data_IF_676771899751
#
_entry.id   IF_676771899751
#
_cell.length_a   1.000
_cell.length_b   1.000
_cell.length_c   1.000
_cell.angle_alpha   90.00
_cell.angle_beta   90.00
_cell.angle_gamma   90.00
#
_symmetry.space_group_name_H-M   'P 1'
#
loop_
_entity.id
_entity.type
_entity.pdbx_description
1 polymer ?
#
# COMPACT_ATOMS: atom_id res chain seq x y z
N UNK A 1 4.45 -13.29 13.61
CA UNK A 1 3.10 -14.09 12.87
C UNK A 1 1.94 -12.50 12.60
N UNK A 2 1.79 -12.87 11.16
CA UNK A 2 1.03 -11.12 10.77
C UNK A 2 -0.46 -11.91 11.34
N UNK A 3 -1.28 -10.65 12.00
CA UNK A 3 -2.54 -10.87 12.25
C UNK A 3 -3.18 -10.59 10.77
N UNK A 4 -3.78 -11.37 10.03
CA UNK A 4 -4.39 -11.44 9.71
C UNK A 4 -5.66 -10.41 9.51
N UNK A 5 -5.89 -10.36 10.86
CA UNK A 5 -7.19 -8.97 11.41
C UNK A 5 -6.40 -7.72 10.42
N UNK A 6 -5.33 -7.49 10.81
CA UNK A 6 -5.33 -6.12 10.57
C UNK A 6 -4.64 -5.98 8.96
N UNK A 7 -5.33 -7.09 8.29
CA UNK A 7 -5.31 -6.85 7.08
C UNK A 7 -6.81 -6.66 6.25
N UNK A 8 -7.64 -5.91 6.93
CA UNK A 8 -8.66 -5.58 5.95
C UNK A 8 -8.80 -4.73 5.09
N UNK A 9 -9.76 -4.47 4.17
CA UNK A 9 -9.96 -3.79 3.30
C UNK A 9 -10.34 -2.46 4.00
N UNK A 10 -9.76 -1.38 3.63
CA UNK A 10 -10.92 -0.29 4.35
C UNK A 10 -11.52 0.56 3.98
N UNK A 11 -11.66 0.01 2.41
CA UNK A 11 -12.92 0.64 2.13
C UNK A 11 -14.27 -0.25 2.28
N UNK A 12 -14.21 -1.57 1.83
CA UNK A 12 -14.81 -2.80 2.38
C UNK A 12 -15.18 -3.75 3.81
N UNK A 13 -13.74 -3.43 4.30
CA UNK A 13 -13.63 -4.30 5.45
C UNK A 13 -13.22 -6.21 5.82
N UNK A 14 -13.51 -6.80 4.21
CA UNK A 14 -13.78 -7.61 3.79
C UNK A 14 -11.61 -8.01 4.35
N UNK A 15 -11.68 -9.27 4.59
CA UNK A 15 -10.28 -9.74 4.78
C UNK A 15 -9.08 -9.86 4.01
N UNK A 16 -8.24 -9.30 3.46
CA UNK A 16 -7.38 -8.93 2.48
C UNK A 16 -6.31 -10.45 2.44
N UNK A 17 -5.82 -11.07 1.48
CA UNK A 17 -5.41 -12.32 0.98
C UNK A 17 -4.36 -11.58 0.28
N UNK A 18 -2.89 -12.35 -0.20
CA UNK A 18 -1.63 -11.65 -0.60
C UNK A 18 -2.24 -12.07 -2.62
N UNK A 19 -1.77 -11.14 -3.06
CA UNK A 19 -1.19 -9.75 -2.88
C UNK A 19 -2.77 -8.47 -2.28
N UNK A 20 -2.41 -8.21 -1.38
CA UNK A 20 -3.44 -7.05 -0.48
C UNK A 20 -4.03 -6.76 -1.85
N UNK A 21 -3.03 -5.52 -2.55
CA UNK A 21 -3.25 -4.44 -3.33
C UNK A 21 -4.56 -4.91 -4.75
N UNK A 22 -4.51 -6.71 -4.85
CA UNK A 22 -5.44 -6.72 -6.03
C UNK A 22 -6.82 -6.65 -5.65
N UNK A 23 -7.16 -6.56 -4.79
CA UNK A 23 -8.99 -6.56 -3.98
C UNK A 23 -8.88 -4.92 -4.27
N UNK A 24 -8.36 -4.53 -3.85
CA UNK A 24 -8.67 -2.63 -4.12
C UNK A 24 -8.60 -2.22 -5.26
N UNK A 25 -7.74 -2.97 -6.42
CA UNK A 25 -7.04 -2.71 -7.92
C UNK A 25 -8.94 -3.14 -8.27
N UNK A 26 -8.91 -4.60 -8.23
CA UNK A 26 -10.30 -5.11 -8.89
C UNK A 26 -11.64 -4.84 -8.22
N UNK A 27 -11.68 -4.52 -6.85
CA UNK A 27 -13.08 -4.02 -6.38
C UNK A 27 -12.95 -2.36 -6.45
N UNK A 28 -12.06 -1.91 -6.17
CA UNK A 28 -11.98 -0.74 -5.68
C UNK A 28 -11.07 0.00 -6.51
N UNK A 29 -11.36 0.10 -8.03
CA UNK A 29 -10.30 1.06 -8.81
C UNK A 29 -9.78 2.49 -8.78
N UNK A 30 -11.65 3.00 -8.07
CA UNK A 30 -11.38 4.19 -8.32
C UNK A 30 -10.92 4.58 -6.77
N UNK A 31 -10.48 4.20 -5.41
CA UNK A 31 -9.54 3.75 -4.72
C UNK A 31 -8.43 3.66 -4.92
N UNK A 32 -8.23 2.74 -5.63
CA UNK A 32 -6.69 2.08 -5.74
C UNK A 32 -6.06 3.16 -5.96
N UNK A 33 -6.16 3.70 -7.40
CA UNK A 33 -5.68 5.23 -7.54
C UNK A 33 -4.90 6.15 -6.93
N UNK A 34 -5.88 6.22 -5.83
CA UNK A 34 -5.70 7.47 -4.94
C UNK A 34 -4.56 7.62 -3.73
N UNK A 35 -4.10 8.77 -3.19
CA UNK A 35 -2.44 8.22 -3.29
C UNK A 35 -3.02 7.39 -1.51
N UNK A 36 -3.99 7.61 -0.91
CA UNK A 36 -4.36 6.30 0.18
C UNK A 36 -3.69 5.15 -0.24
N UNK A 37 -4.22 4.54 -1.09
CA UNK A 37 -3.10 3.00 -1.23
C UNK A 37 -2.03 2.97 -1.31
N UNK A 38 -1.06 3.99 -1.29
CA UNK A 38 0.41 3.86 -1.19
C UNK A 38 0.39 3.72 0.73
N UNK A 39 -0.41 3.96 1.47
CA UNK A 39 -0.20 3.48 2.86
C UNK A 39 -0.10 2.27 3.05
N UNK A 40 -1.46 1.69 2.25
CA UNK A 40 -1.55 0.51 2.40
C UNK A 40 -0.81 -0.80 1.68
N UNK A 41 0.08 -0.34 0.11
CA UNK A 41 0.80 -1.29 -0.14
C UNK A 41 1.84 -0.96 0.79
N UNK A 42 2.98 0.18 1.08
CA UNK A 42 3.81 0.64 2.12
C UNK A 42 4.22 -0.77 3.16
N UNK A 43 3.13 -0.74 4.22
CA UNK A 43 2.45 -1.63 5.36
C UNK A 43 2.55 -2.81 4.62
N UNK A 44 1.78 -3.18 3.77
CA UNK A 44 2.12 -4.80 2.96
C UNK A 44 3.41 -4.96 2.60
N UNK A 45 4.22 -4.41 1.75
CA UNK A 45 5.15 -4.72 1.28
C UNK A 45 6.80 -4.87 3.06
N UNK A 46 6.15 -3.92 3.58
CA UNK A 46 7.34 -3.83 4.62
C UNK A 46 7.28 -4.73 6.13
N UNK A 47 6.00 -5.42 5.73
CA UNK A 47 5.79 -6.48 6.74
C UNK A 47 5.94 -7.37 5.98
N UNK A 48 5.67 -8.01 4.85
CA UNK A 48 6.62 -8.95 4.15
C UNK A 48 8.17 -9.04 4.17
N UNK A 49 8.71 -8.26 5.04
CA UNK A 49 10.19 -8.38 5.04
C UNK A 49 10.98 -7.50 4.04
N UNK A 50 10.40 -6.72 3.15
CA UNK A 50 10.87 -5.48 2.25
C UNK A 50 11.32 -4.30 2.68
N UNK A 51 12.43 -4.04 2.02
CA UNK A 51 13.18 -2.53 2.93
C UNK A 51 12.17 -1.80 2.18
N UNK A 52 12.29 -0.39 2.99
CA UNK A 52 11.96 0.92 2.69
C UNK A 52 12.18 1.44 1.17
N UNK A 53 13.33 1.28 0.31
CA UNK A 53 14.01 1.93 -0.63
C UNK A 53 13.31 0.58 -1.33
N UNK A 54 13.28 -0.34 -1.74
CA UNK A 54 12.51 -1.48 -2.15
C UNK A 54 10.75 -0.72 -2.64
N UNK A 55 10.30 -0.61 -1.06
CA UNK A 55 8.75 -0.60 -1.28
C UNK A 55 8.67 0.26 -1.96
N UNK A 56 9.25 1.68 -1.38
CA UNK A 56 9.17 3.20 -2.47
C UNK A 56 9.22 2.76 -3.72
N UNK A 57 10.21 1.75 -3.73
CA UNK A 57 10.27 2.06 -5.66
C UNK A 57 9.22 0.98 -5.93
N UNK A 58 8.80 -0.17 -6.00
CA UNK A 58 7.72 -0.26 -6.61
C UNK A 58 6.03 -0.04 -6.47
N UNK A 59 5.98 0.85 -5.37
CA UNK A 59 5.15 1.68 -5.42
C UNK A 59 5.03 2.98 -6.38
N UNK A 60 6.15 3.51 -6.53
CA UNK A 60 6.21 4.66 -7.82
C UNK A 60 6.66 3.99 -9.01
N UNK A 61 6.57 2.77 -9.09
CA UNK A 61 6.08 2.02 -10.39
C UNK A 61 4.88 1.70 -10.88
N UNK A 62 4.20 1.30 -9.73
CA UNK A 62 2.94 0.87 -9.55
C UNK A 62 1.91 1.90 -10.58
N UNK A 63 2.34 3.38 -9.46
CA UNK A 63 1.33 4.64 -10.16
C UNK A 63 2.18 4.97 -10.93
N UNK A 64 3.20 4.84 -11.65
CA UNK A 64 4.24 6.37 -12.19
C UNK A 64 4.10 7.10 -11.55
N UNK A 65 4.52 7.10 -10.42
CA UNK A 65 5.11 8.31 -9.77
C UNK A 65 6.81 8.31 -9.42
N UNK A 66 7.02 9.68 -8.99
CA UNK A 66 8.45 9.55 -8.65
C UNK A 66 8.50 9.20 -7.44
N UNK A 67 9.69 8.52 -6.89
CA UNK A 67 9.92 7.88 -5.28
C UNK A 67 10.05 9.18 -4.28
N UNK A 68 10.65 9.97 -4.70
CA UNK A 68 10.37 11.21 -3.78
C UNK A 68 8.90 11.94 -3.59
N UNK A 69 7.76 11.67 -4.54
CA UNK A 69 7.02 12.01 -4.41
C UNK A 69 5.87 10.76 -3.34
N UNK A 70 5.95 9.87 -3.58
CA UNK A 70 5.75 8.30 -2.45
C UNK A 70 6.32 9.20 -1.16
N UNK A 71 7.57 8.99 -1.41
CA UNK A 71 7.96 9.53 0.32
C UNK A 71 7.93 10.68 1.08
N UNK A 72 7.72 11.57 0.14
CA UNK A 72 6.74 13.19 0.68
C UNK A 72 5.69 12.70 1.23
N UNK A 73 4.79 11.88 0.54
CA UNK A 73 3.19 11.33 1.13
C UNK A 73 3.10 10.71 1.72
N UNK A 74 4.20 9.73 2.14
CA UNK A 74 4.31 8.76 3.52
C UNK A 74 4.47 9.28 4.67
N UNK A 75 5.77 10.00 4.63
CA UNK A 75 6.13 10.90 5.46
C UNK A 75 4.86 12.11 6.22
N UNK A 76 4.39 12.80 5.42
CA UNK A 76 3.79 13.71 5.72
C UNK A 76 2.37 12.77 6.60
N UNK A 77 1.84 11.39 6.01
CA UNK A 77 1.11 10.88 7.06
C UNK A 77 1.77 10.15 7.92
N UNK A 78 2.80 10.41 8.10
CA UNK A 78 3.75 9.65 9.64
C UNK A 78 4.07 8.32 9.28
N UNK A 79 4.09 7.67 7.74
CA UNK A 79 4.48 6.09 7.84
C UNK A 79 6.11 6.44 7.80
N UNK A 80 6.21 7.21 7.36
CA UNK A 80 8.00 7.15 7.44
C UNK A 80 8.73 7.96 8.64
#
# INVERSE_FOLDING_TARGET
MANDEDRKCPYCGILLQHPYWRHIQSEHPGEYSKNETWIQLYKDYTSMGMDESMSLMVISELFNQKIDDVKSYLRENKIL
#
